data_IF_616621302385
#
_entry.id   IF_616621302385
#
_cell.length_a   1.000
_cell.length_b   1.000
_cell.length_c   1.000
_cell.angle_alpha   90.00
_cell.angle_beta   90.00
_cell.angle_gamma   90.00
#
_symmetry.space_group_name_H-M   'P 1'
#
loop_
_entity.id
_entity.type
_entity.pdbx_description
1 polymer ?
#
# COMPACT_ATOMS: atom_id res chain seq x y z
N UNK A 1 11.68 38.04 44.22
CA UNK A 1 13.19 38.78 44.54
C UNK A 1 12.34 39.45 45.78
N UNK A 2 12.68 39.30 47.21
CA UNK A 2 12.81 40.08 48.60
C UNK A 2 13.17 41.05 48.41
N UNK A 3 12.15 42.21 48.67
CA UNK A 3 12.64 43.42 48.76
C UNK A 3 13.63 43.84 49.90
N UNK A 4 13.27 43.34 50.95
CA UNK A 4 14.21 43.02 52.14
C UNK A 4 15.52 43.04 52.27
N UNK A 5 15.72 41.74 51.62
CA UNK A 5 17.21 41.15 51.13
C UNK A 5 18.06 42.06 49.93
N UNK A 6 17.11 42.82 49.65
CA UNK A 6 17.58 43.31 48.55
C UNK A 6 17.93 44.82 48.99
N UNK A 7 17.81 45.49 49.86
CA UNK A 7 17.92 46.77 50.53
C UNK A 7 18.54 46.29 51.91
N UNK A 8 19.00 45.38 52.50
CA UNK A 8 19.76 44.94 53.59
C UNK A 8 21.30 44.43 52.56
N UNK A 9 21.81 44.02 51.75
CA UNK A 9 22.45 43.84 50.40
C UNK A 9 23.22 45.36 50.34
N UNK A 10 22.41 46.59 50.37
CA UNK A 10 22.61 47.77 49.59
C UNK A 10 23.40 48.48 51.29
N UNK A 11 22.39 48.53 52.30
CA UNK A 11 22.96 49.10 53.65
C UNK A 11 22.23 48.35 54.69
N UNK A 12 22.62 47.66 55.94
CA UNK A 12 21.58 47.12 56.99
C UNK A 12 20.54 48.46 57.46
N UNK A 13 21.17 49.60 57.08
CA UNK A 13 20.00 50.40 57.81
C UNK A 13 19.23 50.84 57.19
N UNK A 14 18.58 50.17 56.05
CA UNK A 14 17.80 50.66 54.95
C UNK A 14 16.69 49.95 55.23
N UNK A 15 16.82 48.62 55.91
CA UNK A 15 15.65 48.08 56.17
C UNK A 15 15.07 48.94 57.65
N UNK A 16 13.96 49.10 57.44
CA UNK A 16 13.28 49.55 58.44
C UNK A 16 12.59 48.91 59.47
N UNK A 17 12.69 46.95 59.22
CA UNK A 17 12.31 45.87 60.19
C UNK A 17 13.56 46.21 61.47
N UNK A 18 14.61 46.59 60.80
CA UNK A 18 16.35 46.39 61.72
C UNK A 18 16.54 47.24 62.86
N UNK A 19 15.20 48.24 63.05
CA UNK A 19 14.98 48.61 64.29
C UNK A 19 16.42 49.97 64.45
N UNK A 20 17.23 50.46 62.90
CA UNK A 20 18.30 51.28 63.17
C UNK A 20 17.51 52.55 63.01
N UNK A 21 18.17 53.61 64.36
CA UNK A 21 17.34 55.11 64.33
C UNK A 21 17.75 55.75 63.17
N UNK A 22 18.84 55.81 62.27
CA UNK A 22 18.99 56.21 61.43
C UNK A 22 19.73 55.61 60.12
N UNK A 23 18.98 56.27 59.01
CA UNK A 23 19.33 55.73 57.68
C UNK A 23 20.95 56.13 57.01
N UNK A 24 21.74 55.26 56.77
CA UNK A 24 22.69 55.85 55.98
C UNK A 24 22.82 56.28 54.77
N UNK A 25 23.22 58.13 54.57
CA UNK A 25 23.37 58.63 53.20
C UNK A 25 24.39 58.71 52.99
N UNK A 26 25.56 57.84 53.45
CA UNK A 26 26.92 57.78 53.11
C UNK A 26 27.17 58.18 51.07
N UNK A 27 28.35 58.76 50.54
CA UNK A 27 27.97 58.81 49.15
C UNK A 27 28.34 57.17 48.34
N UNK A 28 29.15 56.20 49.13
CA UNK A 28 29.04 54.32 49.08
C UNK A 28 27.65 54.10 49.21
N UNK A 29 26.89 54.13 50.46
CA UNK A 29 25.59 54.08 50.20
C UNK A 29 25.06 54.08 49.12
N UNK A 30 24.92 55.28 48.81
CA UNK A 30 24.30 56.11 47.18
C UNK A 30 24.88 55.41 46.52
N UNK A 31 26.11 55.15 45.78
CA UNK A 31 26.79 54.79 44.96
C UNK A 31 26.46 52.84 44.39
N UNK A 32 26.59 52.19 45.81
CA UNK A 32 25.44 51.29 45.70
C UNK A 32 23.99 50.87 45.56
N UNK A 33 23.34 51.59 45.87
CA UNK A 33 21.66 51.76 45.50
C UNK A 33 21.80 51.92 43.95
N UNK A 34 22.60 53.22 43.46
CA UNK A 34 22.23 53.32 42.07
C UNK A 34 22.77 52.10 41.21
N UNK A 35 24.01 51.20 41.78
CA UNK A 35 24.22 50.05 41.44
C UNK A 35 23.13 48.98 41.16
N UNK A 36 22.54 49.03 42.21
CA UNK A 36 21.23 48.07 42.36
C UNK A 36 20.31 48.60 41.85
N UNK A 37 20.14 49.33 41.61
CA UNK A 37 18.81 50.14 40.64
C UNK A 37 19.06 49.89 39.06
N UNK A 38 19.89 50.07 38.66
CA UNK A 38 20.82 49.76 37.69
C UNK A 38 20.53 48.13 37.45
N UNK A 39 20.91 47.58 37.87
CA UNK A 39 20.85 46.14 38.00
C UNK A 39 19.85 45.06 37.68
N UNK A 40 18.91 45.92 38.83
CA UNK A 40 17.18 45.52 38.33
C UNK A 40 16.70 46.06 37.83
N UNK A 41 17.24 47.04 37.08
CA UNK A 41 16.58 47.98 35.36
C UNK A 41 16.90 46.71 34.19
N UNK A 42 18.12 46.01 34.67
CA UNK A 42 18.78 45.80 33.37
C UNK A 42 17.95 43.78 33.48
N UNK A 43 18.09 43.68 34.73
CA UNK A 43 17.43 42.59 34.75
C UNK A 43 15.40 42.53 34.53
N UNK A 44 15.12 43.51 34.76
CA UNK A 44 13.32 43.81 34.29
C UNK A 44 13.52 43.80 32.62
N UNK A 45 14.32 44.52 31.96
CA UNK A 45 14.40 44.20 30.92
C UNK A 45 15.24 42.93 29.84
N UNK A 46 15.83 41.90 30.46
CA UNK A 46 16.24 40.71 30.38
C UNK A 46 14.59 39.81 30.38
N UNK A 47 13.83 39.90 31.43
CA UNK A 47 12.63 39.30 31.79
C UNK A 47 11.26 39.76 30.88
N UNK A 48 11.59 40.87 30.56
CA UNK A 48 10.32 41.69 29.51
C UNK A 48 10.83 40.82 28.39
N UNK A 49 12.04 41.01 28.06
CA UNK A 49 12.09 40.42 26.28
C UNK A 49 12.01 38.65 26.12
N UNK A 50 12.38 37.92 27.55
CA UNK A 50 12.54 36.91 27.40
C UNK A 50 10.76 36.69 27.30
N UNK A 51 9.99 37.01 28.05
CA UNK A 51 8.44 36.73 28.17
C UNK A 51 7.88 37.16 26.74
N UNK A 52 8.17 37.88 25.79
CA UNK A 52 7.96 38.62 24.48
C UNK A 52 8.63 37.38 23.61
N UNK A 53 9.07 36.91 23.72
CA UNK A 53 9.64 35.75 22.99
C UNK A 53 9.26 34.45 23.21
N UNK A 54 8.28 34.13 24.65
CA UNK A 54 7.42 33.30 24.68
C UNK A 54 5.99 33.04 24.03
N UNK A 55 5.94 34.87 24.50
CA UNK A 55 4.59 34.98 24.32
C UNK A 55 4.30 34.61 22.46
N UNK A 56 5.36 35.03 21.85
CA UNK A 56 5.43 34.83 20.26
C UNK A 56 5.36 33.58 19.76
N UNK A 57 6.56 33.15 20.56
CA UNK A 57 6.19 31.35 20.39
C UNK A 57 4.98 30.77 20.31
N UNK A 58 4.34 31.21 21.53
CA UNK A 58 3.26 30.46 22.32
C UNK A 58 1.92 30.63 21.15
N UNK A 59 1.90 32.11 20.69
CA UNK A 59 0.97 32.51 19.73
C UNK A 59 1.55 31.92 18.49
N UNK A 60 2.30 31.44 17.58
CA UNK A 60 2.80 30.76 16.55
C UNK A 60 2.17 29.06 16.70
N UNK A 61 2.49 28.54 18.02
CA UNK A 61 2.15 27.50 18.22
C UNK A 61 0.61 27.11 18.03
N UNK A 62 0.36 28.14 19.03
CA UNK A 62 -1.59 27.66 18.66
C UNK A 62 -2.10 28.20 17.47
N UNK A 63 -1.96 29.24 16.51
CA UNK A 63 -2.25 28.91 15.33
C UNK A 63 -2.00 28.10 14.57
N UNK A 64 -0.79 27.45 14.72
CA UNK A 64 -0.14 26.25 14.13
C UNK A 64 -0.84 24.68 14.31
N UNK A 65 -1.67 24.88 15.41
CA UNK A 65 -2.12 23.60 16.28
C UNK A 65 -3.61 23.89 16.22
N UNK A 66 -4.05 25.06 15.50
CA UNK A 66 -5.46 25.45 16.12
C UNK A 66 -5.67 25.12 17.39
N UNK A 67 -5.16 25.75 18.51
CA UNK A 67 -5.85 25.47 20.14
C UNK A 67 -7.22 26.66 20.03
N UNK A 68 -7.85 26.07 20.88
CA UNK A 68 -9.24 26.74 21.05
C UNK A 68 -8.89 28.03 22.41
N UNK A 69 -9.81 28.78 21.89
CA UNK A 69 -9.32 30.24 22.70
C UNK A 69 -9.69 30.37 24.32
N UNK A 70 -10.16 29.34 24.87
CA UNK A 70 -10.67 28.60 26.11
C UNK A 70 -8.61 28.45 26.76
N UNK A 71 -8.22 28.09 25.76
CA UNK A 71 -6.54 27.22 26.24
C UNK A 71 -5.78 28.46 26.30
N UNK A 72 -6.02 29.47 25.44
CA UNK A 72 -5.06 30.91 24.98
C UNK A 72 -5.40 31.69 26.04
N UNK A 73 -6.21 31.78 26.73
CA UNK A 73 -7.06 32.99 27.85
C UNK A 73 -6.29 32.28 29.02
N UNK A 74 -5.60 31.07 29.06
CA UNK A 74 -5.19 31.04 30.67
C UNK A 74 -3.41 31.52 30.40
N UNK A 75 -2.98 31.88 29.36
CA UNK A 75 -1.81 33.08 29.35
C UNK A 75 -2.07 34.15 28.61
N UNK A 76 -3.12 34.97 29.21
CA UNK A 76 -3.15 36.41 28.97
C UNK A 76 -2.65 37.19 29.34
N UNK A 77 -1.97 36.57 30.91
CA UNK A 77 -1.19 37.39 31.28
C UNK A 77 0.39 37.35 30.76
N UNK A 78 0.58 36.44 30.21
CA UNK A 78 2.09 36.53 28.93
C UNK A 78 1.92 37.36 27.70
N UNK A 79 0.38 36.84 27.19
CA UNK A 79 0.18 37.53 25.94
C UNK A 79 0.25 39.33 25.84
N UNK A 80 -0.30 39.45 26.63
CA UNK A 80 -0.67 41.14 26.77
C UNK A 80 0.80 41.92 27.14
N UNK A 81 1.29 41.50 27.55
CA UNK A 81 3.23 41.82 27.16
C UNK A 81 3.81 41.74 25.95
N UNK A 82 3.40 41.33 25.02
CA UNK A 82 3.91 40.99 23.29
C UNK A 82 4.40 42.28 23.05
N UNK A 83 3.46 43.59 23.31
CA UNK A 83 4.15 45.27 22.75
C UNK A 83 4.75 46.04 23.96
N UNK A 84 4.55 45.24 25.47
CA UNK A 84 4.59 46.50 26.12
C UNK A 84 6.06 46.48 26.23
N UNK A 85 6.29 48.26 27.26
CA UNK A 85 7.61 48.58 26.74
C UNK A 85 8.31 48.46 28.44
N UNK A 86 9.14 48.75 28.55
CA UNK A 86 9.75 48.32 30.45
C UNK A 86 9.40 49.33 30.92
N UNK A 87 8.96 50.69 30.68
CA UNK A 87 8.44 51.32 31.51
C UNK A 87 6.98 51.36 31.58
N UNK A 88 6.28 50.79 30.69
CA UNK A 88 5.21 50.43 30.59
C UNK A 88 4.45 48.95 31.49
N UNK A 89 5.47 48.47 32.25
CA UNK A 89 5.69 46.88 33.06
C UNK A 89 5.18 48.07 34.04
N UNK A 90 4.43 48.26 34.66
CA UNK A 90 3.92 48.93 36.41
C UNK A 90 3.32 47.94 37.36
N UNK A 91 2.84 46.76 36.82
CA UNK A 91 2.43 45.75 37.62
C UNK A 91 3.24 44.83 38.66
N UNK A 92 2.96 45.21 40.01
CA UNK A 92 3.79 44.10 40.52
C UNK A 92 4.07 42.23 40.37
N UNK A 93 4.53 41.81 39.96
CA UNK A 93 4.60 40.34 39.66
C UNK A 93 4.56 40.02 38.52
N UNK A 94 3.92 41.03 37.23
CA UNK A 94 4.13 40.98 36.14
C UNK A 94 5.54 40.40 35.37
N UNK A 95 6.52 40.31 36.18
CA UNK A 95 7.69 39.65 35.44
C UNK A 95 7.83 38.94 36.30
N UNK A 96 7.59 38.11 36.65
CA UNK A 96 7.62 37.27 38.54
C UNK A 96 7.98 35.80 37.46
N UNK A 97 9.28 35.03 38.19
CA UNK A 97 10.31 34.06 37.51
C UNK A 97 8.89 32.86 37.61
N UNK A 98 8.51 32.74 38.25
CA UNK A 98 7.65 31.67 37.94
C UNK A 98 6.23 31.75 37.07
N UNK A 99 5.85 33.13 36.26
CA UNK A 99 5.59 33.12 35.08
C UNK A 99 6.09 33.04 34.40
N UNK A 100 7.20 33.11 34.14
CA UNK A 100 8.19 33.30 33.00
C UNK A 100 8.24 31.78 32.77
N UNK A 101 8.65 30.65 33.75
CA UNK A 101 8.95 29.05 34.11
C UNK A 101 7.78 28.70 33.54
N UNK A 102 6.07 29.11 34.28
CA UNK A 102 5.03 28.79 33.56
C UNK A 102 4.78 28.75 31.88
N UNK A 103 5.30 29.95 31.16
CA UNK A 103 5.08 30.23 29.59
C UNK A 103 6.30 29.06 29.47
N UNK A 104 7.32 28.85 29.96
CA UNK A 104 8.40 28.28 29.31
C UNK A 104 8.01 26.77 29.22
N UNK A 105 7.48 26.49 30.32
CA UNK A 105 6.82 24.95 30.35
C UNK A 105 6.09 24.99 29.42
N UNK A 106 4.37 25.81 29.18
CA UNK A 106 3.92 25.88 28.09
C UNK A 106 4.08 25.58 26.67
N UNK A 107 4.90 26.38 26.28
CA UNK A 107 6.44 26.44 25.33
C UNK A 107 6.60 24.96 25.06
N UNK A 108 7.16 24.50 25.87
CA UNK A 108 8.10 23.01 25.64
C UNK A 108 6.69 21.85 25.42
N UNK A 109 5.96 21.60 26.56
CA UNK A 109 4.42 21.50 26.32
C UNK A 109 3.82 21.37 24.54
N UNK A 110 3.94 22.13 24.80
CA UNK A 110 3.14 22.92 23.00
C UNK A 110 4.26 22.28 22.05
N UNK A 111 5.56 22.27 21.94
CA UNK A 111 6.08 21.45 20.84
C UNK A 111 6.64 20.38 20.90
N UNK A 112 6.45 19.52 22.03
CA UNK A 112 6.00 17.71 22.37
C UNK A 112 4.91 17.64 21.56
N UNK A 113 3.67 18.44 21.95
CA UNK A 113 2.19 18.00 20.97
C UNK A 113 2.15 17.60 19.51
N UNK A 114 3.26 19.34 19.28
CA UNK A 114 3.49 19.49 18.07
C UNK A 114 3.87 18.06 17.38
N UNK A 115 5.45 18.05 18.18
CA UNK A 115 6.22 17.09 17.51
C UNK A 115 5.43 15.16 17.56
N UNK A 116 4.54 15.25 18.78
CA UNK A 116 3.47 13.88 18.68
C UNK A 116 2.68 13.95 17.62
N UNK A 117 1.74 15.10 17.33
CA UNK A 117 0.62 14.95 16.23
C UNK A 117 1.22 15.05 15.07
N UNK A 118 2.60 15.51 14.69
CA UNK A 118 3.50 15.46 13.62
C UNK A 118 3.47 14.03 12.74
N UNK A 119 4.04 12.99 14.16
CA UNK A 119 4.68 11.84 14.03
C UNK A 119 3.21 11.07 13.60
N UNK A 120 2.06 11.42 14.20
CA UNK A 120 1.11 10.22 14.13
C UNK A 120 0.19 10.74 12.72
N UNK A 121 0.33 11.92 12.23
CA UNK A 121 0.17 12.09 10.41
C UNK A 121 1.12 11.69 9.82
N UNK A 122 2.31 11.55 9.97
CA UNK A 122 3.13 11.21 9.13
C UNK A 122 3.43 9.76 8.94
N UNK A 123 2.85 9.12 9.76
CA UNK A 123 2.88 7.62 10.28
C UNK A 123 1.37 7.20 9.75
N UNK A 124 0.73 8.00 9.59
CA UNK A 124 -0.77 7.56 8.65
C UNK A 124 -0.43 7.46 7.16
N UNK A 125 0.27 8.88 6.43
CA UNK A 125 0.72 9.29 5.68
C UNK A 125 1.56 8.23 4.75
N UNK A 126 1.98 7.36 6.10
CA UNK A 126 3.90 6.40 5.90
C UNK A 126 2.66 5.09 5.26
N UNK A 127 1.44 4.53 6.30
CA UNK A 127 0.87 3.74 5.53
C UNK A 127 0.07 4.14 4.67
N UNK A 128 -0.62 4.79 4.37
CA UNK A 128 -1.52 4.84 2.85
C UNK A 128 -0.24 4.98 1.95
N UNK A 129 0.84 5.08 1.77
CA UNK A 129 2.59 4.84 1.13
C UNK A 129 2.62 3.50 0.75
N UNK A 130 3.22 2.60 1.84
CA UNK A 130 3.07 0.92 2.14
C UNK A 130 2.03 0.45 1.10
N UNK A 131 0.93 0.66 1.58
CA UNK A 131 -0.82 0.29 0.89
C UNK A 131 -0.76 0.41 -0.52
N UNK A 132 -0.74 1.59 -1.33
CA UNK A 132 0.32 1.99 -2.42
C UNK A 132 1.22 1.42 -3.09
N UNK A 133 2.43 1.03 -2.71
CA UNK A 133 3.33 0.29 -2.69
C UNK A 133 2.77 -1.41 -2.74
N UNK A 134 2.33 -1.86 -2.10
CA UNK A 134 2.10 -3.01 -1.93
C UNK A 134 0.66 -3.32 -2.44
N UNK A 135 0.02 -2.67 -3.55
CA UNK A 135 -0.90 -2.88 -4.04
C UNK A 135 0.04 -3.07 -5.58
N UNK A 136 0.90 -2.24 -5.79
CA UNK A 136 2.11 -2.50 -7.24
C UNK A 136 2.94 -2.91 -7.59
N UNK A 137 2.90 -3.96 -6.42
CA UNK A 137 4.04 -5.06 -6.15
C UNK A 137 5.42 -4.70 -6.31
N UNK A 138 5.24 -3.63 -5.44
CA UNK A 138 6.56 -2.77 -5.25
C UNK A 138 6.80 -3.01 -3.93
N UNK A 139 8.51 -3.74 -3.52
CA UNK A 139 9.12 -3.73 -2.10
C UNK A 139 9.78 -2.58 -1.58
N UNK A 140 9.26 -2.49 -0.54
CA UNK A 140 9.81 -1.19 0.36
C UNK A 140 10.31 -1.87 1.70
N UNK A 141 11.06 -0.80 2.54
CA UNK A 141 11.53 -0.89 3.62
C UNK A 141 10.39 -0.39 4.39
N UNK A 142 9.61 -0.95 5.34
CA UNK A 142 8.49 0.14 5.91
C UNK A 142 9.08 0.73 7.61
N UNK A 143 10.11 -0.66 7.76
CA UNK A 143 11.16 0.24 9.01
C UNK A 143 11.99 1.09 8.82
N UNK A 144 12.76 0.97 7.83
CA UNK A 144 13.46 2.04 7.80
C UNK A 144 12.93 3.56 7.07
N UNK A 145 12.07 3.32 6.33
CA UNK A 145 11.17 4.57 6.23
C UNK A 145 10.67 5.52 7.23
N UNK A 146 10.08 4.28 8.66
CA UNK A 146 9.61 4.88 9.76
C UNK A 146 10.54 5.51 10.87
N UNK A 147 11.83 4.29 10.81
CA UNK A 147 12.84 5.00 11.54
C UNK A 147 13.30 6.37 10.46
N UNK A 148 13.55 6.45 9.65
CA UNK A 148 13.74 8.08 9.03
C UNK A 148 13.19 9.38 9.17
N UNK A 149 11.32 9.06 9.07
CA UNK A 149 10.59 9.93 9.77
C UNK A 149 10.78 10.12 11.25
N UNK A 150 11.27 9.43 12.06
CA UNK A 150 11.40 9.79 13.55
C UNK A 150 12.22 10.56 13.74
N UNK A 151 13.40 10.16 13.47
CA UNK A 151 15.06 10.42 12.97
C UNK A 151 14.81 12.09 12.62
N UNK A 152 14.39 12.46 11.91
CA UNK A 152 13.70 13.93 10.81
C UNK A 152 13.20 14.58 11.76
N UNK A 153 11.82 13.99 12.51
CA UNK A 153 11.02 15.01 13.65
C UNK A 153 11.80 15.16 15.01
N UNK A 154 12.51 13.98 15.39
CA UNK A 154 13.41 14.30 16.84
C UNK A 154 14.00 15.37 16.90
N UNK A 155 14.97 15.63 15.69
CA UNK A 155 16.39 16.16 15.49
C UNK A 155 15.35 17.98 15.44
N UNK A 156 14.30 18.12 15.53
CA UNK A 156 13.64 19.40 15.60
C UNK A 156 13.86 20.27 14.22
N UNK A 157 14.81 20.03 12.90
CA UNK A 157 14.96 20.86 12.09
C UNK A 157 13.86 20.94 10.64
N UNK A 158 12.98 20.23 11.18
CA UNK A 158 11.64 20.18 10.03
C UNK A 158 10.69 21.00 10.48
N UNK A 159 10.44 21.80 9.34
CA UNK A 159 8.81 22.64 9.46
C UNK A 159 7.81 21.58 9.32
N UNK A 160 6.52 21.24 10.18
CA UNK A 160 5.48 20.31 10.47
C UNK A 160 5.20 20.39 8.85
N UNK A 161 4.57 21.50 8.20
CA UNK A 161 4.36 21.52 6.96
C UNK A 161 4.82 21.57 5.55
N UNK A 162 5.91 21.29 5.92
CA UNK A 162 7.27 21.13 4.55
C UNK A 162 6.72 19.37 4.81
N UNK A 163 7.72 18.83 5.75
CA UNK A 163 7.37 17.27 5.82
C UNK A 163 6.14 16.65 5.46
N UNK A 164 5.11 17.21 5.63
CA UNK A 164 3.87 16.59 5.31
C UNK A 164 3.13 17.01 3.78
N UNK A 165 3.75 17.86 3.37
CA UNK A 165 3.92 18.38 1.91
C UNK A 165 4.84 17.27 1.25
N UNK A 166 5.94 16.82 1.60
CA UNK A 166 6.84 16.23 0.95
C UNK A 166 6.37 14.93 0.82
N UNK A 167 5.59 14.30 1.94
CA UNK A 167 5.13 12.99 2.20
C UNK A 167 3.77 12.74 0.90
N UNK A 168 3.11 14.17 0.97
CA UNK A 168 2.01 13.99 -0.20
C UNK A 168 2.56 14.02 -1.22
N UNK A 169 3.13 14.62 -1.98
CA UNK A 169 3.97 14.76 -2.83
C UNK A 169 4.56 12.97 -3.07
N UNK A 170 5.18 12.01 -1.88
CA UNK A 170 5.31 10.98 -2.55
C UNK A 170 4.55 10.32 -2.70
N UNK A 171 3.44 10.29 -1.89
CA UNK A 171 1.92 9.42 -2.08
C UNK A 171 1.76 10.08 -3.53
N UNK A 172 1.68 11.02 -4.31
CA UNK A 172 1.24 11.35 -5.61
C UNK A 172 2.01 10.68 -6.96
N UNK A 173 3.40 10.74 -6.26
CA UNK A 173 4.27 9.97 -6.78
C UNK A 173 4.00 8.46 -7.43
N UNK A 174 3.53 7.73 -5.83
CA UNK A 174 3.26 6.19 -5.85
C UNK A 174 2.20 6.08 -6.48
N UNK A 175 1.08 7.30 -6.45
CA UNK A 175 -0.23 7.02 -7.53
C UNK A 175 -0.25 7.01 -8.78
N UNK A 176 1.00 7.62 -9.38
CA UNK A 176 1.00 8.16 -10.79
C UNK A 176 2.18 6.48 -11.10
N UNK A 177 2.87 6.40 -10.25
CA UNK A 177 3.48 4.96 -10.47
C UNK A 177 2.72 3.36 -10.48
N UNK A 178 1.63 3.39 -9.57
CA UNK A 178 1.07 2.04 -9.93
C UNK A 178 -0.15 2.09 -11.17
N UNK A 179 -0.63 3.85 -12.05
CA UNK A 179 -1.13 3.92 -12.97
C UNK A 179 -0.28 3.33 -14.40
N UNK A 180 1.12 3.98 -14.28
CA UNK A 180 2.15 3.57 -15.26
C UNK A 180 2.25 1.52 -15.32
N UNK A 181 2.20 0.89 -13.89
CA UNK A 181 2.19 -0.47 -13.82
C UNK A 181 0.97 -1.01 -14.11
N UNK A 182 -0.21 -0.43 -14.18
CA UNK A 182 -1.31 -1.01 -14.29
C UNK A 182 -1.36 -2.25 -15.08
N UNK A 183 -1.04 -1.68 -16.73
CA UNK A 183 -1.30 -2.47 -17.41
C UNK A 183 -0.21 -3.95 -17.80
N UNK A 184 0.83 -3.82 -17.53
CA UNK A 184 1.97 -4.88 -16.80
C UNK A 184 0.84 -5.93 -15.61
N UNK A 185 0.47 -4.98 -14.99
CA UNK A 185 0.22 -6.09 -13.32
C UNK A 185 -1.08 -6.55 -14.07
N UNK A 186 -1.93 -6.29 -14.87
CA UNK A 186 -2.96 -6.81 -14.97
C UNK A 186 -3.21 -8.27 -16.19
N UNK A 187 -2.03 -8.13 -16.83
CA UNK A 187 -1.47 -8.82 -17.27
C UNK A 187 -0.77 -10.18 -16.83
N UNK A 188 0.07 -9.81 -15.73
CA UNK A 188 0.30 -10.28 -15.08
C UNK A 188 -0.24 -11.47 -14.35
N UNK A 189 -1.51 -10.98 -13.92
CA UNK A 189 -2.64 -11.27 -12.67
C UNK A 189 -3.13 -12.65 -13.97
N UNK A 190 -3.59 -11.94 -15.27
CA UNK A 190 -4.24 -12.92 -16.23
C UNK A 190 -3.43 -14.28 -16.69
N UNK A 191 -1.39 -14.28 -16.77
CA UNK A 191 -1.49 -14.96 -16.66
C UNK A 191 -0.72 -16.07 -15.89
N UNK A 192 -0.81 -15.46 -14.50
CA UNK A 192 -0.66 -16.72 -13.13
C UNK A 192 -1.91 -17.15 -13.40
N UNK A 193 -3.30 -17.00 -13.36
CA UNK A 193 -4.12 -17.11 -13.27
C UNK A 193 -4.62 -18.63 -14.72
N UNK A 194 -4.05 -17.94 -15.55
CA UNK A 194 -3.62 -19.16 -16.36
C UNK A 194 -2.85 -20.52 -16.38
N UNK A 195 -1.75 -20.18 -15.66
CA UNK A 195 -0.76 -20.93 -15.22
C UNK A 195 -1.10 -21.71 -13.84
N UNK A 196 -2.15 -21.37 -13.75
CA UNK A 196 -3.35 -22.11 -11.86
C UNK A 196 -4.07 -22.40 -12.81
N UNK A 197 -4.73 -22.88 -14.16
CA UNK A 197 -5.35 -23.83 -14.53
C UNK A 197 -5.06 -24.83 -15.50
N UNK A 198 -3.49 -24.30 -15.71
CA UNK A 198 -2.66 -25.14 -15.89
C UNK A 198 -2.16 -26.44 -15.30
N UNK A 199 -1.97 -25.90 -14.40
CA UNK A 199 -1.54 -26.92 -12.92
C UNK A 199 -2.90 -27.53 -12.98
N UNK A 200 -3.52 -27.20 -12.50
CA UNK A 200 -5.20 -27.91 -11.99
C UNK A 200 -5.37 -28.88 -13.41
N UNK A 201 -5.27 -28.21 -14.41
CA UNK A 201 -5.45 -29.60 -15.30
C UNK A 201 -4.30 -30.42 -15.38
N UNK A 202 -2.99 -30.57 -15.43
CA UNK A 202 -2.31 -31.61 -15.14
C UNK A 202 -2.93 -32.34 -13.96
N UNK A 203 -2.88 -32.01 -12.79
CA UNK A 203 -3.45 -33.00 -12.04
C UNK A 203 -4.75 -33.45 -12.25
N UNK A 204 -5.52 -33.31 -12.98
CA UNK A 204 -7.16 -33.73 -13.36
C UNK A 204 -6.40 -34.65 -14.54
N UNK A 205 -5.11 -34.41 -15.36
CA UNK A 205 -5.23 -35.43 -16.47
C UNK A 205 -4.33 -36.49 -15.27
N UNK A 206 -3.78 -36.37 -14.38
CA UNK A 206 -3.02 -37.86 -13.88
C UNK A 206 -3.79 -38.18 -13.00
N UNK A 207 -5.14 -38.21 -12.76
CA UNK A 207 -6.45 -38.95 -12.04
C UNK A 207 -7.08 -39.78 -12.81
N UNK A 208 -6.56 -40.97 -12.52
CA UNK A 208 -6.87 -42.42 -13.39
C UNK A 208 -8.72 -42.89 -12.77
N UNK A 209 -9.14 -42.21 -11.84
CA UNK A 209 -10.65 -42.18 -11.57
C UNK A 209 -11.15 -40.94 -12.38
N UNK A 210 -10.73 -40.11 -13.54
CA UNK A 210 -10.97 -39.16 -14.00
C UNK A 210 -12.69 -39.14 -14.92
N UNK A 211 -12.66 -40.43 -15.42
CA UNK A 211 -13.72 -41.23 -16.34
C UNK A 211 -14.75 -42.27 -15.03
N UNK A 212 -14.86 -41.65 -14.19
CA UNK A 212 -15.46 -42.78 -13.43
C UNK A 212 -16.73 -42.01 -13.33
N UNK A 213 -18.32 -42.52 -13.64
CA UNK A 213 -19.42 -41.85 -13.74
C UNK A 213 -20.00 -41.13 -12.09
N UNK A 214 -19.31 -41.02 -11.50
CA UNK A 214 -19.50 -40.04 -10.68
C UNK A 214 -20.52 -38.82 -11.09
N UNK A 215 -21.49 -37.56 -10.11
CA UNK A 215 -22.27 -36.96 -10.32
C UNK A 215 -21.07 -36.07 -10.30
N UNK A 216 -21.05 -35.11 -11.19
CA UNK A 216 -19.78 -33.96 -11.66
C UNK A 216 -18.77 -34.44 -12.84
N UNK A 217 -18.47 -35.28 -13.29
CA UNK A 217 -17.28 -35.92 -14.87
C UNK A 217 -17.54 -35.20 -15.67
N UNK A 218 -18.81 -34.43 -16.19
CA UNK A 218 -18.87 -34.18 -17.29
C UNK A 218 -19.25 -32.35 -16.61
N UNK A 219 -18.66 -32.02 -15.76
CA UNK A 219 -18.41 -30.44 -15.59
C UNK A 219 -17.07 -30.35 -15.49
N UNK A 220 -16.52 -31.25 -14.61
CA UNK A 220 -14.96 -31.33 -14.65
C UNK A 220 -14.32 -31.76 -16.12
N UNK A 221 -14.83 -32.35 -17.13
CA UNK A 221 -14.58 -32.43 -18.63
C UNK A 221 -14.74 -31.27 -19.04
N UNK A 222 -15.86 -30.65 -19.10
CA UNK A 222 -15.84 -29.13 -19.90
C UNK A 222 -14.81 -27.88 -19.18
N UNK A 223 -14.53 -28.40 -17.72
CA UNK A 223 -13.58 -27.55 -17.62
C UNK A 223 -12.55 -27.64 -18.18
N UNK A 224 -11.99 -29.17 -17.86
CA UNK A 224 -10.56 -29.41 -18.94
C UNK A 224 -10.55 -29.19 -20.01
N UNK A 225 -11.60 -29.01 -21.25
CA UNK A 225 -11.83 -28.14 -22.13
C UNK A 225 -11.40 -26.98 -22.56
N UNK A 226 -11.94 -26.19 -21.58
CA UNK A 226 -11.84 -24.68 -21.63
C UNK A 226 -10.38 -24.20 -20.61
N UNK A 227 -9.88 -24.96 -19.89
CA UNK A 227 -8.44 -25.16 -19.69
C UNK A 227 -7.18 -25.44 -20.47
N UNK A 228 -7.31 -26.73 -21.41
CA UNK A 228 -6.71 -26.75 -22.66
C UNK A 228 -6.58 -25.82 -23.63
N UNK A 229 -7.76 -24.88 -24.33
CA UNK A 229 -7.71 -23.62 -24.68
C UNK A 229 -6.96 -22.46 -23.99
N UNK A 230 -7.20 -22.16 -23.07
CA UNK A 230 -6.14 -21.21 -22.45
C UNK A 230 -4.59 -21.86 -22.16
N UNK A 231 -4.27 -22.57 -21.77
CA UNK A 231 -3.14 -23.15 -22.14
C UNK A 231 -2.57 -23.16 -23.19
N UNK A 232 -2.96 -23.39 -23.78
CA UNK A 232 -2.74 -23.07 -25.57
C UNK A 232 -2.63 -21.71 -25.58
N UNK A 233 -2.73 -20.44 -25.17
CA UNK A 233 -2.77 -19.19 -25.17
C UNK A 233 -1.88 -18.40 -24.66
N UNK A 234 -0.90 -19.41 -23.09
CA UNK A 234 -0.19 -18.65 -22.39
C UNK A 234 1.11 -18.61 -23.34
N UNK A 235 1.84 -19.13 -24.07
CA UNK A 235 3.18 -18.41 -24.91
C UNK A 235 2.47 -17.02 -25.21
N UNK A 236 1.64 -16.98 -25.94
CA UNK A 236 1.48 -15.71 -26.72
C UNK A 236 1.11 -14.41 -25.45
N UNK A 237 0.55 -14.53 -23.74
CA UNK A 237 0.19 -14.06 -22.94
C UNK A 237 1.77 -13.70 -22.83
N UNK A 238 2.95 -14.80 -22.31
CA UNK A 238 3.99 -14.49 -22.13
C UNK A 238 4.91 -13.57 -23.45
N UNK A 239 4.88 -13.56 -24.31
CA UNK A 239 5.36 -12.82 -25.26
C UNK A 239 5.30 -11.48 -25.34
N UNK A 240 3.60 -11.33 -24.77
CA UNK A 240 2.64 -9.89 -25.22
C UNK A 240 3.20 -9.03 -23.65
N UNK A 241 3.71 -10.28 -22.40
CA UNK A 241 3.84 -9.29 -21.09
C UNK A 241 5.24 -9.04 -21.48
N UNK A 242 6.26 -9.99 -21.96
CA UNK A 242 7.46 -9.68 -22.10
C UNK A 242 7.78 -8.55 -22.81
N UNK A 243 6.82 -8.08 -24.12
CA UNK A 243 7.55 -6.76 -25.13
C UNK A 243 6.67 -5.52 -24.49
N UNK A 244 5.81 -5.81 -23.73
CA UNK A 244 5.03 -4.77 -22.45
C UNK A 244 6.44 -4.40 -21.43
N UNK A 245 6.71 -5.51 -20.90
CA UNK A 245 7.58 -4.64 -19.87
C UNK A 245 8.62 -4.53 -20.25
N UNK A 246 9.74 -5.04 -21.24
CA UNK A 246 10.77 -4.16 -21.77
C UNK A 246 10.78 -3.17 -22.55
N UNK A 247 9.30 -2.89 -23.18
CA UNK A 247 8.89 -1.32 -23.14
C UNK A 247 9.26 -0.38 -22.10
N UNK A 248 8.02 -0.80 -20.91
CA UNK A 248 8.08 0.03 -19.83
C UNK A 248 9.48 0.02 -19.17
N UNK A 249 10.18 -0.99 -19.36
CA UNK A 249 11.76 -0.84 -18.48
C UNK A 249 12.60 0.05 -19.60
N UNK A 250 12.27 -0.16 -20.74
CA UNK A 250 13.39 0.92 -21.74
C UNK A 250 12.76 2.92 -21.65
N UNK A 251 11.66 2.84 -21.64
CA UNK A 251 11.41 3.83 -20.96
C UNK A 251 11.61 4.57 -19.88
N UNK A 252 11.45 4.10 -19.05
CA UNK A 252 11.90 4.60 -17.55
C UNK A 252 13.37 4.58 -16.82
N UNK A 253 14.10 3.04 -17.70
CA UNK A 253 15.70 3.60 -17.42
C UNK A 253 15.75 2.67 -16.04
N UNK A 254 14.71 1.55 -15.97
CA UNK A 254 14.68 0.85 -14.02
C UNK A 254 13.93 -0.72 -14.61
N UNK A 255 14.75 -1.24 -13.85
CA UNK A 255 14.11 -2.90 -14.40
C UNK A 255 12.33 -2.79 -13.29
N UNK A 256 11.31 -3.61 -14.17
CA UNK A 256 10.23 -3.67 -13.74
C UNK A 256 10.46 -5.27 -12.25
N UNK A 257 10.54 -5.03 -11.29
CA UNK A 257 10.25 -6.05 -10.05
C UNK A 257 8.79 -6.11 -10.05
N UNK A 258 8.28 -7.13 -9.53
CA UNK A 258 7.55 -7.62 -9.27
C UNK A 258 7.52 -8.17 -7.92
N UNK A 259 7.02 -7.72 -6.52
CA UNK A 259 7.42 -8.80 -5.00
C UNK A 259 8.83 -8.79 -5.08
N UNK A 260 9.85 -7.59 -5.32
CA UNK A 260 11.39 -8.01 -5.32
C UNK A 260 11.88 -8.56 -6.37
N UNK A 261 11.04 -9.31 -7.72
CA UNK A 261 11.45 -10.04 -8.65
C UNK A 261 11.69 -9.52 -9.99
N UNK A 262 12.21 -9.65 -10.40
CA UNK A 262 12.52 -8.70 -11.60
C UNK A 262 11.57 -9.61 -12.69
N UNK A 263 10.32 -9.21 -12.95
CA UNK A 263 9.26 -9.49 -13.87
C UNK A 263 10.02 -10.73 -15.08
N UNK A 264 11.02 -9.75 -15.58
CA UNK A 264 11.99 -10.89 -16.64
C UNK A 264 12.22 -11.85 -16.25
N UNK A 265 13.04 -12.05 -15.36
CA UNK A 265 13.39 -13.14 -14.54
C UNK A 265 12.60 -14.17 -14.55
N UNK A 266 11.49 -13.85 -13.76
CA UNK A 266 10.46 -14.70 -13.22
C UNK A 266 9.28 -15.64 -14.95
N UNK A 267 9.72 -14.68 -16.08
CA UNK A 267 9.24 -15.08 -17.18
C UNK A 267 10.06 -16.29 -17.73
N UNK A 268 11.45 -15.88 -17.56
CA UNK A 268 12.46 -16.71 -18.21
C UNK A 268 12.60 -18.02 -17.48
N UNK A 269 12.51 -18.04 -16.21
CA UNK A 269 12.21 -19.24 -15.36
C UNK A 269 10.87 -20.31 -15.47
N UNK A 270 9.57 -19.51 -16.03
CA UNK A 270 8.20 -20.28 -16.12
C UNK A 270 8.47 -21.06 -17.51
N UNK A 271 9.33 -20.00 -18.65
CA UNK A 271 9.65 -21.04 -20.18
C UNK A 271 10.77 -21.69 -19.87
N UNK A 272 11.10 -21.86 -19.24
CA UNK A 272 12.03 -23.33 -19.02
C UNK A 272 11.96 -24.15 -18.37
N UNK A 273 10.81 -23.99 -17.23
CA UNK A 273 10.16 -24.90 -16.48
C UNK A 273 8.91 -25.63 -17.04
N UNK A 274 8.58 -24.62 -18.20
CA UNK A 274 7.23 -25.38 -18.61
C UNK A 274 7.96 -26.11 -20.35
N UNK A 275 9.31 -25.40 -20.56
CA UNK A 275 9.99 -26.72 -21.51
C UNK A 275 10.82 -28.03 -21.27
N UNK A 276 10.78 -28.01 -19.74
CA UNK A 276 11.19 -29.22 -18.84
C UNK A 276 9.91 -29.87 -19.22
N UNK A 277 8.85 -29.42 -18.39
CA UNK A 277 8.26 -30.51 -18.45
C UNK A 277 7.51 -31.27 -19.89
N UNK A 278 7.59 -29.94 -20.86
CA UNK A 278 7.49 -30.36 -22.69
C UNK A 278 8.42 -31.88 -22.85
N UNK A 279 9.78 -31.61 -22.24
CA UNK A 279 10.74 -32.18 -22.33
C UNK A 279 10.50 -33.75 -22.05
N UNK A 280 10.23 -33.73 -20.49
CA UNK A 280 9.78 -35.00 -19.59
C UNK A 280 8.76 -35.96 -20.11
N UNK A 281 7.45 -34.79 -20.59
CA UNK A 281 6.23 -35.67 -21.44
C UNK A 281 6.56 -36.46 -22.88
N UNK A 282 7.85 -35.79 -23.35
CA UNK A 282 8.38 -36.48 -24.81
C UNK A 282 9.15 -37.53 -24.37
N UNK A 283 10.03 -37.58 -23.39
CA UNK A 283 10.80 -38.96 -22.90
C UNK A 283 10.05 -39.79 -22.49
N UNK A 284 8.93 -39.72 -21.51
CA UNK A 284 7.72 -40.40 -20.74
C UNK A 284 6.93 -41.15 -22.35
N UNK A 285 6.62 -40.82 -23.25
CA UNK A 285 6.33 -40.90 -24.35
C UNK A 285 7.32 -41.91 -25.15
N UNK A 286 8.38 -41.48 -25.36
CA UNK A 286 9.26 -42.31 -26.04
C UNK A 286 9.53 -43.45 -24.96
N UNK A 287 9.75 -43.82 -24.22
CA UNK A 287 10.00 -44.71 -23.23
C UNK A 287 8.97 -45.62 -23.41
N UNK A 288 7.66 -45.20 -23.23
CA UNK A 288 6.33 -45.84 -23.53
C UNK A 288 6.12 -46.55 -24.84
N UNK A 289 6.75 -45.99 -26.17
CA UNK A 289 6.96 -46.83 -27.48
C UNK A 289 7.81 -48.19 -27.40
N UNK A 290 9.24 -47.51 -26.82
CA UNK A 290 10.04 -48.67 -26.48
C UNK A 290 9.24 -49.86 -25.95
N UNK A 291 8.62 -49.59 -24.68
CA UNK A 291 8.36 -50.73 -23.86
C UNK A 291 6.99 -51.48 -24.34
N UNK A 292 5.99 -50.84 -25.63
CA UNK A 292 5.07 -51.48 -26.17
C UNK A 292 6.06 -52.24 -27.38
N UNK A 293 6.94 -51.91 -28.15
CA UNK A 293 8.09 -52.88 -28.70
C UNK A 293 8.27 -53.71 -28.55
N UNK A 294 8.96 -54.22 -27.01
CA UNK A 294 9.57 -55.17 -26.49
C UNK A 294 8.49 -56.09 -26.31
N UNK A 295 7.13 -55.24 -25.73
CA UNK A 295 5.78 -56.38 -25.33
C UNK A 295 5.11 -57.11 -26.80
N UNK A 296 5.29 -56.29 -28.08
CA UNK A 296 4.81 -56.37 -28.77
C UNK A 296 5.77 -57.88 -29.61
N UNK A 297 7.24 -57.47 -29.42
CA UNK A 297 8.29 -58.31 -29.65
C UNK A 297 8.11 -59.91 -28.96
N UNK A 298 8.00 -59.70 -27.30
CA UNK A 298 7.69 -60.77 -26.78
C UNK A 298 5.90 -61.45 -26.97
N UNK A 299 4.96 -60.62 -27.22
CA UNK A 299 3.80 -61.07 -27.68
C UNK A 299 3.79 -62.03 -29.39
N UNK A 300 5.06 -61.54 -29.92
CA UNK A 300 5.20 -62.27 -31.43
C UNK A 300 5.84 -63.30 -31.14
N UNK A 301 6.58 -63.86 -30.12
CA UNK A 301 7.39 -64.74 -29.68
C UNK A 301 6.73 -66.12 -29.30
N UNK A 302 5.84 -65.35 -27.98
CA UNK A 302 5.04 -66.14 -27.51
C UNK A 302 3.65 -66.07 -27.77
N UNK A 303 2.80 -65.73 -28.81
CA UNK A 303 1.52 -65.90 -29.23
C UNK A 303 1.02 -66.28 -30.00
N UNK A 304 -0.16 -67.64 -29.82
CA UNK A 304 -0.57 -68.47 -30.42
C UNK A 304 -0.87 -68.17 -31.95
N UNK A 305 -0.69 -68.15 -33.01
CA UNK A 305 -0.59 -68.18 -34.17
C UNK A 305 -2.07 -69.17 -34.76
N UNK A 306 -2.95 -68.60 -35.01
CA UNK A 306 -4.06 -69.85 -35.99
C UNK A 306 -3.04 -69.83 -36.72
N UNK A 307 -3.27 -71.38 -37.44
CA UNK A 307 -2.92 -71.94 -38.66
C UNK A 307 -3.80 -71.65 -40.10
N UNK A 308 -2.99 -71.17 -41.25
CA UNK A 308 -3.88 -71.63 -42.12
C UNK A 308 -3.98 -72.52 -43.13
N UNK A 309 -4.86 -73.16 -43.03
CA UNK A 309 -5.45 -74.25 -44.03
C UNK A 309 -7.10 -73.71 -44.90
N UNK A 310 -7.17 -73.86 -46.18
CA UNK A 310 -7.68 -73.59 -46.64
C UNK A 310 -8.66 -74.93 -47.75
N UNK A 311 -10.03 -75.09 -47.99
CA UNK A 311 -9.92 -74.48 -49.89
C UNK A 311 -11.25 -74.11 -49.66
N UNK A 312 -11.36 -73.55 -51.12
CA UNK A 312 -12.78 -72.92 -52.33
C UNK A 312 -13.51 -73.33 -52.10
N UNK A 313 -15.10 -73.22 -52.53
CA UNK A 313 -15.57 -73.70 -53.36
C UNK A 313 -16.65 -72.29 -54.04
N UNK A 314 -17.20 -73.28 -55.51
CA UNK A 314 -16.86 -72.39 -56.91
C UNK A 314 -18.54 -71.66 -57.30
N UNK A 315 -18.39 -70.80 -58.04
CA UNK A 315 -18.99 -69.91 -58.40
C UNK A 315 -20.70 -70.20 -58.79
N UNK A 316 -21.08 -68.76 -58.82
CA UNK A 316 -21.77 -68.81 -60.16
C UNK A 316 -21.55 -66.90 -60.58
N UNK A 317 -21.20 -66.74 -61.76
CA UNK A 317 -21.59 -65.60 -62.19
C UNK A 317 -22.58 -65.24 -62.84
N UNK A 318 -23.33 -64.38 -63.43
CA UNK A 318 -24.01 -63.65 -64.65
C UNK A 318 -24.32 -62.11 -63.99
N UNK A 319 -23.85 -61.36 -64.70
CA UNK A 319 -24.37 -59.64 -64.79
C UNK A 319 -25.18 -59.29 -65.31
N UNK A 320 -24.89 -58.25 -66.11
CA UNK A 320 -25.10 -56.72 -65.82
C UNK A 320 -26.04 -55.39 -66.09
N UNK A 321 -25.70 -54.43 -65.92
CA UNK A 321 -25.87 -52.88 -66.74
C UNK A 321 -27.44 -52.32 -65.84
N UNK A 322 -27.48 -51.52 -66.22
CA UNK A 322 -27.09 -49.87 -66.02
C UNK A 322 -27.75 -48.93 -65.65
N UNK A 323 -27.70 -47.36 -65.30
CA UNK A 323 -28.47 -46.36 -65.72
C UNK A 323 -29.94 -45.71 -65.41
N UNK A 324 -29.87 -44.45 -64.82
CA UNK A 324 -30.77 -43.64 -65.20
C UNK A 324 -31.82 -43.71 -63.53
N UNK A 325 -32.54 -42.39 -62.92
CA UNK A 325 -32.04 -41.33 -63.36
C UNK A 325 -33.48 -40.61 -63.02
N UNK A 326 -33.44 -39.44 -62.10
CA UNK A 326 -34.17 -38.20 -61.75
C UNK A 326 -35.97 -38.62 -60.70
N UNK A 327 -35.52 -37.50 -59.87
CA UNK A 327 -36.84 -36.78 -59.68
C UNK A 327 -38.10 -37.66 -58.62
N UNK A 328 -38.25 -36.92 -57.88
CA UNK A 328 -39.23 -37.20 -57.26
C UNK A 328 -39.90 -36.98 -55.79
N UNK A 329 -39.63 -36.01 -54.78
CA UNK A 329 -40.76 -35.76 -53.89
C UNK A 329 -42.02 -35.36 -54.36
N UNK A 330 -43.16 -35.84 -54.19
CA UNK A 330 -43.73 -35.48 -53.21
C UNK A 330 -45.02 -35.95 -52.28
N UNK A 331 -45.53 -35.58 -50.92
CA UNK A 331 -46.64 -35.64 -50.64
C UNK A 331 -46.93 -36.59 -49.72
N UNK A 332 -47.39 -36.85 -48.85
CA UNK A 332 -49.13 -36.23 -47.24
C UNK A 332 -48.78 -36.91 -46.43
N UNK A 333 -49.18 -35.59 -45.41
CA UNK A 333 -50.06 -35.39 -45.02
C UNK A 333 -50.95 -35.53 -44.18
N UNK A 334 -51.13 -35.46 -43.20
CA UNK A 334 -52.59 -35.73 -42.16
C UNK A 334 -51.99 -34.76 -41.05
N UNK A 335 -52.52 -33.27 -40.38
CA UNK A 335 -53.63 -32.82 -40.96
C UNK A 335 -54.78 -32.71 -39.95
N UNK A 336 -54.88 -32.07 -39.36
CA UNK A 336 -56.60 -31.80 -38.61
C UNK A 336 -56.84 -31.64 -36.86
N UNK A 337 -56.93 -31.01 -36.23
CA UNK A 337 -57.88 -29.35 -36.44
C UNK A 337 -57.76 -28.65 -35.55
N UNK A 338 -57.69 -27.35 -34.37
CA UNK A 338 -58.37 -26.56 -34.38
C UNK A 338 -59.66 -26.41 -34.43
N UNK A 339 -59.56 -25.58 -32.78
CA UNK A 339 -60.67 -24.55 -32.80
C UNK A 339 -60.96 -23.96 -31.40
N UNK A 340 -60.82 -22.57 -31.14
CA UNK A 340 -60.74 -21.59 -31.34
C UNK A 340 -61.10 -20.45 -30.36
N UNK A 341 -60.65 -18.93 -30.39
CA UNK A 341 -61.10 -18.37 -29.27
C UNK A 341 -61.39 -18.04 -27.83
N UNK A 342 -61.18 -17.48 -27.15
CA UNK A 342 -60.21 -15.59 -27.38
C UNK A 342 -60.71 -15.43 -26.27
N UNK A 343 -59.67 -14.65 -25.49
CA UNK A 343 -59.89 -13.12 -24.93
C UNK A 343 -60.52 -12.91 -23.63
N UNK A 344 -59.67 -12.45 -22.91
CA UNK A 344 -60.03 -11.01 -21.88
C UNK A 344 -61.06 -11.49 -20.52
N UNK A 345 -60.45 -11.00 -19.53
CA UNK A 345 -59.89 -9.90 -19.26
C UNK A 345 -60.02 -9.66 -17.59
N UNK A 346 -59.11 -9.14 -17.34
CA UNK A 346 -58.88 -7.85 -15.70
C UNK A 346 -59.30 -8.79 -14.24
N UNK A 347 -58.02 -8.19 -13.26
CA UNK A 347 -58.69 -7.96 -12.15
C UNK A 347 -58.47 -8.86 -11.12
N UNK A 348 -58.33 -8.69 -10.03
CA UNK A 348 -57.14 -7.53 -8.75
C UNK A 348 -57.19 -8.28 -7.61
N UNK A 349 -56.33 -7.95 -6.51
CA UNK A 349 -56.34 -8.02 -5.16
C UNK A 349 -55.65 -9.64 -4.70
N UNK A 350 -55.12 -9.44 -3.65
CA UNK A 350 -54.52 -10.43 -2.92
C UNK A 350 -53.20 -10.20 -2.21
#
# INVERSE_FOLDING_TARGET
MDFFSTVTEVHPSLDDTTGVQSKSISDDTLLRLAETVSALNEDKKRRLHKLQELATQLIDLWNLMDTPEEERILFDHVTCHTSASVDGVTVPGALALDLIEQAEVEVERLDQLKASRMKEIAFKKQVELEEIFARAHIEIDPEAAREKIMALIDSGNVEPTELLADMDNQIAKAKEEVLSRKEILDRVEKWMSACEEESWLEDYNRDENRYNSSRGAHLNLKRAEKARILVNKIPGMVDTLVAKTRAWEEDRGISFSYDGVPLLAMLDEYAMLRQEREEEKRRLRDQKKYGEQQNTEQEAIFGSKPSPARPSGTKKVVGPRANGGTNGTPSRRLSLNATQNGSRSATKDG
#
